data_IF_593341786389
#
_entry.id   IF_593341786389
#
_cell.length_a   1.000
_cell.length_b   1.000
_cell.length_c   1.000
_cell.angle_alpha   90.00
_cell.angle_beta   90.00
_cell.angle_gamma   90.00
#
_symmetry.space_group_name_H-M   'P 1'
#
loop_
_entity.id
_entity.type
_entity.pdbx_description
1 polymer ?
#
# COMPACT_ATOMS: atom_id res chain seq x y z
N UNK A 1 42.62 -45.46 -23.93
CA UNK A 1 41.78 -45.34 -23.16
C UNK A 1 40.54 -45.32 -24.05
N UNK A 2 39.87 -46.39 -23.47
CA UNK A 2 38.51 -47.13 -24.67
C UNK A 2 37.71 -45.47 -25.03
N UNK A 3 37.36 -45.77 -26.14
CA UNK A 3 36.36 -44.63 -26.89
C UNK A 3 35.29 -44.55 -26.35
N UNK A 4 34.55 -45.56 -25.85
CA UNK A 4 33.27 -46.05 -25.15
C UNK A 4 32.97 -45.54 -23.86
N UNK A 5 34.19 -45.28 -23.07
CA UNK A 5 34.65 -44.83 -21.75
C UNK A 5 34.43 -43.25 -21.80
N UNK A 6 34.98 -42.55 -23.29
CA UNK A 6 34.87 -41.29 -23.42
C UNK A 6 33.34 -40.77 -23.35
N UNK A 7 32.74 -41.88 -23.92
CA UNK A 7 31.28 -41.65 -24.57
C UNK A 7 29.82 -41.17 -23.31
N UNK A 8 30.30 -42.48 -22.54
CA UNK A 8 29.61 -42.33 -21.47
C UNK A 8 29.92 -41.13 -20.62
N UNK A 9 31.52 -40.50 -20.31
CA UNK A 9 31.69 -39.41 -19.48
C UNK A 9 30.75 -38.33 -20.14
N UNK A 10 30.45 -38.00 -20.91
CA UNK A 10 29.73 -37.22 -22.03
C UNK A 10 28.42 -37.09 -21.40
N UNK A 11 27.84 -38.49 -22.09
CA UNK A 11 26.56 -38.71 -21.86
C UNK A 11 26.27 -38.58 -19.83
N UNK A 12 26.62 -38.84 -18.83
CA UNK A 12 26.96 -37.88 -17.50
C UNK A 12 27.08 -36.38 -17.18
N UNK A 13 27.86 -35.85 -18.08
CA UNK A 13 27.62 -34.76 -17.44
C UNK A 13 26.91 -33.74 -18.39
N UNK A 14 26.20 -34.37 -19.51
CA UNK A 14 24.97 -33.76 -20.41
C UNK A 14 23.78 -33.83 -19.77
N UNK A 15 23.61 -34.72 -19.45
CA UNK A 15 22.13 -35.65 -18.70
C UNK A 15 21.71 -35.30 -17.26
N UNK A 16 23.08 -34.70 -16.34
CA UNK A 16 23.04 -34.35 -15.21
C UNK A 16 22.78 -32.36 -15.04
N UNK A 17 22.68 -31.70 -16.65
CA UNK A 17 22.14 -30.39 -16.26
C UNK A 17 20.39 -30.26 -16.08
N UNK A 18 19.89 -30.40 -14.09
CA UNK A 18 18.95 -29.50 -13.71
C UNK A 18 19.03 -28.14 -14.61
N UNK A 19 17.98 -27.76 -15.12
CA UNK A 19 17.91 -26.22 -15.74
C UNK A 19 17.92 -25.19 -14.65
N UNK A 20 18.96 -24.80 -14.30
CA UNK A 20 18.94 -23.46 -13.00
C UNK A 20 17.98 -23.08 -13.19
N UNK A 21 16.99 -23.02 -11.54
CA UNK A 21 16.27 -22.16 -11.48
C UNK A 21 16.59 -20.52 -11.48
N UNK A 22 16.08 -20.02 -12.82
CA UNK A 22 16.65 -18.87 -13.20
C UNK A 22 16.02 -17.58 -12.82
N UNK A 23 15.92 -16.79 -11.55
CA UNK A 23 14.97 -16.01 -10.70
C UNK A 23 14.39 -15.24 -11.70
N UNK A 24 13.29 -14.80 -12.07
CA UNK A 24 12.01 -14.30 -12.81
C UNK A 24 12.41 -12.97 -12.23
N UNK A 25 12.75 -12.01 -12.34
CA UNK A 25 12.79 -10.83 -12.03
C UNK A 25 11.98 -9.95 -12.28
N UNK A 26 10.49 -9.42 -12.20
CA UNK A 26 9.24 -8.57 -12.62
C UNK A 26 9.89 -7.44 -12.57
N UNK A 27 9.78 -6.26 -13.20
CA UNK A 27 10.11 -5.01 -12.82
C UNK A 27 8.69 -3.78 -13.19
N UNK A 28 8.51 -3.03 -12.17
CA UNK A 28 7.16 -2.38 -12.78
C UNK A 28 7.61 -1.68 -13.69
N UNK A 29 6.63 -0.68 -14.28
CA UNK A 29 6.90 0.23 -15.34
C UNK A 29 7.48 1.65 -14.60
N UNK A 30 8.29 2.13 -15.50
CA UNK A 30 8.95 3.50 -14.27
C UNK A 30 7.94 4.34 -13.24
N UNK A 31 8.43 4.33 -12.04
CA UNK A 31 7.83 4.56 -11.15
C UNK A 31 8.29 6.48 -10.81
N UNK A 32 7.60 7.13 -10.95
CA UNK A 32 7.99 8.62 -11.17
C UNK A 32 8.20 9.03 -9.12
N UNK A 33 8.95 8.64 -8.49
CA UNK A 33 8.75 9.39 -7.27
C UNK A 33 9.58 10.54 -6.66
N UNK A 34 8.97 11.76 -6.54
CA UNK A 34 9.61 12.97 -6.00
C UNK A 34 9.45 13.25 -4.49
N UNK A 35 10.33 14.10 -4.60
CA UNK A 35 10.90 13.96 -2.74
C UNK A 35 10.07 14.54 -2.30
N UNK A 36 8.86 15.81 -2.55
CA UNK A 36 8.13 16.65 -1.85
C UNK A 36 6.52 16.12 -1.83
N UNK A 37 6.70 14.73 -2.09
CA UNK A 37 5.55 13.71 -1.89
C UNK A 37 5.95 13.01 -0.93
N UNK A 38 4.25 12.56 0.00
CA UNK A 38 4.76 11.20 0.71
C UNK A 38 4.01 10.10 0.00
N UNK A 39 4.64 8.57 0.57
CA UNK A 39 4.29 7.78 -0.03
C UNK A 39 4.06 6.14 0.41
N UNK A 40 3.13 6.03 1.18
CA UNK A 40 2.71 4.17 1.34
C UNK A 40 2.58 2.82 0.62
N UNK A 41 3.39 2.18 1.04
CA UNK A 41 3.32 0.96 0.02
C UNK A 41 2.41 -0.33 1.04
N UNK A 42 1.10 -0.89 0.63
CA UNK A 42 0.60 -1.53 0.95
C UNK A 42 0.75 -3.49 0.18
N UNK A 43 1.28 -3.96 0.38
CA UNK A 43 1.84 -5.30 -0.12
C UNK A 43 0.70 -6.12 0.38
N UNK A 44 0.45 -7.07 -0.84
CA UNK A 44 -0.68 -8.11 -0.48
C UNK A 44 -2.09 -7.96 0.31
N UNK A 45 -2.74 -7.11 -0.53
CA UNK A 45 -4.13 -6.70 -0.29
C UNK A 45 -4.72 -7.61 -1.03
N UNK A 46 -5.59 -8.90 -0.53
CA UNK A 46 -6.29 -9.69 -1.53
C UNK A 46 -5.11 -9.75 -3.03
N UNK A 47 -3.89 -9.97 -2.83
CA UNK A 47 -2.93 -10.38 -4.01
C UNK A 47 -2.54 -9.45 -4.92
N UNK A 48 -2.94 -7.46 -4.66
CA UNK A 48 -2.44 -6.84 -5.24
C UNK A 48 -1.83 -5.98 -4.33
N UNK A 49 -1.55 -5.32 -4.66
CA UNK A 49 0.17 -4.03 -4.45
C UNK A 49 -0.65 -2.86 -4.36
N UNK A 50 -1.38 -2.28 -3.60
CA UNK A 50 -1.32 -0.93 -3.62
C UNK A 50 -0.33 0.68 -3.33
N UNK A 51 0.28 1.16 -4.13
CA UNK A 51 0.92 2.19 -3.80
C UNK A 51 0.28 3.74 -3.80
N UNK A 52 0.76 3.77 -2.54
CA UNK A 52 -0.28 5.53 -2.20
C UNK A 52 0.47 6.63 -2.69
N UNK A 53 0.21 7.69 -3.40
CA UNK A 53 0.80 8.82 -3.57
C UNK A 53 -0.12 10.03 -2.52
N UNK A 54 0.44 10.57 -1.80
CA UNK A 54 -0.12 11.24 -1.19
C UNK A 54 0.96 13.17 -2.14
N UNK A 55 0.04 13.82 -2.44
CA UNK A 55 0.57 14.99 -3.52
C UNK A 55 -0.14 16.28 -2.96
N UNK A 56 -0.34 16.17 -1.50
CA UNK A 56 -0.63 17.29 -1.27
C UNK A 56 -2.21 17.46 -0.76
N UNK A 57 -3.13 18.09 -2.19
CA UNK A 57 -4.46 17.67 -2.12
C UNK A 57 -4.96 16.91 -3.25
N UNK A 58 -4.24 15.66 -3.64
CA UNK A 58 -4.54 14.82 -4.88
C UNK A 58 -3.98 13.64 -3.87
N UNK A 59 -4.95 12.36 -3.61
CA UNK A 59 -4.27 11.38 -2.93
C UNK A 59 -5.08 9.97 -3.74
N UNK A 60 -3.66 9.32 -4.12
CA UNK A 60 -4.45 8.21 -5.02
C UNK A 60 -3.75 6.72 -4.52
N UNK A 61 -4.10 6.12 -5.31
CA UNK A 61 -3.85 4.70 -5.44
C UNK A 61 -3.11 3.89 -6.65
N UNK A 62 -2.06 3.85 -6.74
CA UNK A 62 -1.55 3.26 -8.38
C UNK A 62 -2.07 1.31 -7.31
N UNK A 63 -2.91 0.25 -8.58
CA UNK A 63 -2.95 -0.81 -7.80
C UNK A 63 -2.17 -1.79 -8.84
N UNK A 64 -1.45 -2.85 -8.34
CA UNK A 64 -0.77 -3.37 -8.70
C UNK A 64 -0.77 -5.08 -8.76
N UNK A 65 -0.71 -6.00 -9.87
CA UNK A 65 -1.32 -7.39 -9.51
C UNK A 65 0.45 -7.53 -8.79
N UNK A 66 0.38 -9.42 -8.61
CA UNK A 66 1.50 -10.17 -7.66
C UNK A 66 2.61 -9.78 -8.83
N UNK A 67 2.96 -9.72 -10.19
CA UNK A 67 3.55 -9.44 -10.83
C UNK A 67 3.74 -8.01 -11.28
N UNK A 68 3.43 -6.78 -10.41
CA UNK A 68 4.10 -5.68 -10.47
C UNK A 68 3.44 -5.09 -11.70
N UNK A 69 2.77 -5.77 -12.19
CA UNK A 69 1.85 -5.06 -13.60
C UNK A 69 0.63 -3.84 -13.26
N UNK A 70 0.28 -2.90 -13.68
CA UNK A 70 -0.21 -1.90 -13.09
C UNK A 70 -2.01 -2.52 -13.46
N UNK A 71 -2.21 -2.42 -12.80
CA UNK A 71 -3.92 -3.18 -12.93
C UNK A 71 -4.64 -1.66 -13.14
N UNK A 72 -4.86 -0.56 -12.31
CA UNK A 72 -5.89 0.17 -12.43
C UNK A 72 -4.94 1.57 -11.54
N UNK A 73 -5.55 2.49 -11.23
CA UNK A 73 -5.44 3.87 -10.72
C UNK A 73 -6.27 4.51 -10.60
N UNK A 74 -6.57 4.93 -8.97
CA UNK A 74 -7.74 5.41 -8.48
C UNK A 74 -7.03 6.31 -7.54
N UNK A 75 -8.15 7.54 -7.79
CA UNK A 75 -7.93 8.90 -6.49
C UNK A 75 -9.06 8.39 -5.20
N UNK A 76 -8.61 8.98 -4.07
CA UNK A 76 -8.89 8.64 -2.85
C UNK A 76 -9.87 9.69 -2.47
N UNK A 77 -11.41 9.86 -2.43
CA UNK A 77 -12.19 10.68 -2.12
C UNK A 77 -12.65 10.75 -0.59
N UNK A 78 -11.77 11.92 0.22
CA UNK A 78 -12.32 12.23 1.25
C UNK A 78 -13.23 12.85 1.64
N UNK A 79 -14.48 12.62 2.34
CA UNK A 79 -15.98 13.44 2.88
C UNK A 79 -15.42 15.38 2.83
N UNK A 80 -13.97 15.62 2.77
CA UNK A 80 -13.96 17.33 2.98
C UNK A 80 -12.86 17.23 1.88
N UNK A 81 -12.78 18.81 1.48
CA UNK A 81 -11.74 19.11 0.45
C UNK A 81 -10.96 19.91 1.09
N UNK A 82 -10.72 19.71 2.26
CA UNK A 82 -9.47 20.30 3.24
C UNK A 82 -8.69 18.83 3.95
N UNK A 83 -9.79 17.90 3.63
CA UNK A 83 -9.19 16.89 4.43
C UNK A 83 -7.54 16.05 4.69
N UNK A 84 -7.36 16.27 5.43
CA UNK A 84 -5.52 15.43 5.47
C UNK A 84 -5.71 14.37 6.00
N UNK A 85 -5.13 13.31 5.56
CA UNK A 85 -4.63 12.04 6.06
C UNK A 85 -4.03 12.20 6.93
N UNK A 86 -4.34 11.55 7.96
CA UNK A 86 -3.35 11.36 9.54
C UNK A 86 -2.58 10.41 9.29
N UNK A 87 -2.94 9.14 8.97
CA UNK A 87 -2.71 8.05 9.08
C UNK A 87 -3.53 7.04 7.93
N UNK A 88 -2.56 6.21 7.57
CA UNK A 88 -3.47 4.98 7.11
C UNK A 88 -2.97 3.58 7.59
N UNK A 89 -3.46 2.40 7.62
CA UNK A 89 -3.26 0.98 7.98
C UNK A 89 -3.80 0.02 6.89
N UNK A 90 -3.38 -1.46 6.91
CA UNK A 90 -3.87 -2.54 5.91
C UNK A 90 -4.36 -3.08 7.65
N UNK A 91 -6.02 -3.42 7.31
CA UNK A 91 -6.11 -4.53 8.39
C UNK A 91 -7.11 -5.44 7.20
N UNK A 92 -5.81 -6.53 7.03
CA UNK A 92 -6.00 -8.09 6.32
C UNK A 92 -6.14 -7.50 5.31
N UNK A 93 -7.48 -7.68 4.66
CA UNK A 93 -8.02 -7.51 3.36
C UNK A 93 -7.90 -6.26 2.60
N UNK A 94 -8.48 -4.98 3.75
CA UNK A 94 -9.18 -3.34 3.75
C UNK A 94 -7.90 -2.84 4.22
N UNK A 95 -7.68 -1.71 3.41
CA UNK A 95 -6.97 -0.08 3.90
C UNK A 95 -7.71 0.58 4.57
N UNK A 96 -7.56 0.64 6.42
CA UNK A 96 -8.18 2.15 6.35
C UNK A 96 -7.59 3.58 6.69
N UNK A 97 -8.00 4.43 6.43
CA UNK A 97 -7.59 5.73 5.76
C UNK A 97 -8.25 6.49 7.09
N UNK A 98 -7.27 6.95 8.09
CA UNK A 98 -7.87 8.30 9.13
C UNK A 98 -7.72 9.32 8.47
N UNK A 99 -8.55 10.24 8.57
CA UNK A 99 -8.75 11.72 7.98
C UNK A 99 -9.09 12.45 8.96
N UNK A 100 -8.47 13.73 8.99
CA UNK A 100 -9.10 15.29 9.99
C UNK A 100 -9.34 16.10 8.90
N UNK A 101 -10.26 17.27 9.41
CA UNK A 101 -10.90 18.12 8.45
C UNK A 101 -10.92 19.02 9.74
N UNK A 102 -10.93 20.66 9.49
CA UNK A 102 -11.72 21.73 10.55
C UNK A 102 -12.55 21.93 9.33
N UNK A 103 -13.92 22.82 10.14
CA UNK A 103 -14.60 23.31 9.87
C UNK A 103 -15.22 24.35 10.68
N UNK A 104 -15.20 25.49 10.30
CA UNK A 104 -15.42 26.75 11.35
C UNK A 104 -14.23 26.34 12.74
N UNK A 105 -14.74 25.77 14.11
CA UNK A 105 -13.78 26.08 15.35
C UNK A 105 -13.56 24.39 15.68
N UNK A 106 -14.35 23.72 14.66
CA UNK A 106 -14.78 22.37 14.87
C UNK A 106 -13.27 21.69 13.88
N UNK A 107 -12.79 20.48 15.11
CA UNK A 107 -11.61 19.41 14.31
C UNK A 107 -13.38 18.39 14.14
N UNK A 108 -13.08 17.90 13.47
CA UNK A 108 -13.46 16.75 12.51
C UNK A 108 -12.43 15.55 12.37
N UNK A 109 -12.81 14.11 13.03
CA UNK A 109 -12.32 12.81 12.69
C UNK A 109 -12.99 11.77 12.41
N UNK A 110 -12.36 11.35 11.22
CA UNK A 110 -12.93 9.96 10.30
C UNK A 110 -12.16 9.08 10.40
N UNK A 111 -13.10 7.80 10.00
CA UNK A 111 -12.09 6.87 8.81
C UNK A 111 -12.84 6.27 8.05
N UNK A 112 -12.12 5.78 6.58
CA UNK A 112 -12.93 5.38 5.70
C UNK A 112 -12.34 4.10 5.42
N UNK A 113 -12.99 3.22 5.19
CA UNK A 113 -12.31 1.69 4.41
C UNK A 113 -12.11 1.27 3.14
N UNK A 114 -11.08 0.91 2.50
CA UNK A 114 -10.73 1.23 1.02
C UNK A 114 -10.50 -0.24 1.05
N UNK A 115 -11.20 -1.05 -0.54
CA UNK A 115 -10.97 -2.34 -0.74
C UNK A 115 -9.37 -2.15 -1.15
N UNK A 116 -9.09 -3.38 -2.43
CA UNK A 116 -8.07 -4.09 -2.77
C UNK A 116 -8.15 -3.23 -4.15
N UNK A 117 -9.05 -2.41 -4.66
CA UNK A 117 -9.38 -1.96 -5.98
C UNK A 117 -9.13 -1.09 -5.35
N UNK A 118 -8.79 0.12 -4.21
CA UNK A 118 -9.16 1.38 -3.91
C UNK A 118 -10.15 2.31 -3.74
N UNK A 119 -11.44 1.10 -3.94
CA UNK A 119 -12.89 1.29 -3.40
C UNK A 119 -13.10 1.73 -2.30
N UNK A 120 -14.12 2.83 -1.41
CA UNK A 120 -14.27 2.86 -0.19
C UNK A 120 -15.32 1.97 -0.63
N UNK A 121 -15.34 1.29 1.17
CA UNK A 121 -16.37 -0.15 1.21
C UNK A 121 -17.38 0.37 1.84
N UNK A 122 -17.37 1.58 3.40
CA UNK A 122 -18.04 2.66 4.26
C UNK A 122 -17.28 3.49 4.65
N UNK A 123 -17.87 4.45 5.14
CA UNK A 123 -17.42 5.68 6.07
C UNK A 123 -17.59 5.51 7.13
N UNK A 124 -16.69 5.32 8.04
CA UNK A 124 -17.28 5.16 9.42
C UNK A 124 -17.52 6.65 10.10
N UNK A 125 -18.57 6.77 10.95
CA UNK A 125 -19.26 8.21 10.95
C UNK A 125 -18.41 8.91 11.69
N UNK A 126 -17.85 10.52 11.41
CA UNK A 126 -17.05 11.10 12.26
C UNK A 126 -17.15 11.50 13.45
N UNK A 127 -16.13 11.12 14.21
CA UNK A 127 -16.17 12.12 15.48
C UNK A 127 -15.68 13.36 15.26
N UNK A 128 -16.19 14.27 16.57
CA UNK A 128 -15.92 15.40 16.69
C UNK A 128 -14.79 16.08 17.93
N UNK A 129 -13.90 16.70 17.83
CA UNK A 129 -13.61 17.48 18.90
C UNK A 129 -14.06 18.89 18.64
N UNK A 130 -14.61 19.20 19.67
CA UNK A 130 -14.91 20.47 19.82
C UNK A 130 -13.90 21.21 20.08
N UNK A 131 -13.47 22.27 19.86
CA UNK A 131 -11.98 22.97 20.49
C UNK A 131 -11.76 23.85 21.67
N UNK A 132 -11.27 23.37 22.40
CA UNK A 132 -10.44 24.23 23.38
C UNK A 132 -8.76 25.05 23.46
N UNK A 133 -9.17 26.39 23.15
CA UNK A 133 -7.57 27.32 23.08
C UNK A 133 -6.28 26.56 22.26
N UNK A 134 -6.40 25.55 21.82
CA UNK A 134 -5.36 24.87 21.14
C UNK A 134 -5.97 24.05 20.54
N UNK A 135 -5.19 24.01 19.40
CA UNK A 135 -5.55 23.27 17.68
C UNK A 135 -5.13 21.89 18.26
N UNK A 136 -5.62 21.04 18.79
CA UNK A 136 -5.06 19.32 18.70
C UNK A 136 -4.42 18.87 17.79
N UNK A 137 -2.55 18.62 18.07
CA UNK A 137 -2.68 17.85 16.92
C UNK A 137 -2.64 16.36 17.33
N UNK A 138 -3.89 15.87 16.60
CA UNK A 138 -4.16 14.50 16.90
C UNK A 138 -2.98 13.83 16.20
N UNK A 139 -2.78 13.03 17.00
CA UNK A 139 -1.95 11.58 16.44
C UNK A 139 -2.46 10.40 16.95
N UNK A 140 -2.16 9.51 16.00
CA UNK A 140 -2.70 8.24 15.74
C UNK A 140 -1.53 7.16 15.81
N UNK A 141 -1.04 5.91 17.21
CA UNK A 141 -0.37 5.23 17.01
C UNK A 141 -1.42 3.63 16.98
N UNK A 142 -0.81 2.77 15.81
CA UNK A 142 -1.05 1.98 15.67
C UNK A 142 -0.65 0.87 17.01
N UNK A 143 -2.01 -0.06 17.32
CA UNK A 143 -0.87 -0.92 18.34
C UNK A 143 0.64 -1.65 17.37
N UNK A 144 1.01 -2.31 18.34
CA UNK A 144 2.15 -3.64 17.53
C UNK A 144 2.00 -4.68 16.83
N UNK A 145 0.30 -5.06 16.89
CA UNK A 145 0.01 -5.91 16.04
C UNK A 145 -1.08 -5.17 15.20
N UNK A 146 -1.33 -3.98 15.03
CA UNK A 146 -1.74 -2.99 14.02
C UNK A 146 -3.38 -3.27 14.01
N UNK A 147 -4.12 -4.40 15.10
CA UNK A 147 -5.07 -4.54 15.57
C UNK A 147 -5.40 -2.83 15.52
N UNK A 148 -5.28 -2.70 16.78
CA UNK A 148 -5.89 -1.20 17.65
C UNK A 148 -5.34 0.09 17.07
N UNK A 149 -5.75 0.74 17.31
CA UNK A 149 -5.73 2.56 16.74
C UNK A 149 -6.26 3.57 18.15
N UNK A 150 -5.19 3.85 18.67
CA UNK A 150 -5.68 4.91 19.46
C UNK A 150 -5.04 6.35 18.79
N UNK A 151 -6.32 7.36 19.44
CA UNK A 151 -5.81 8.48 18.99
C UNK A 151 -5.74 9.58 20.63
N UNK A 152 -4.96 10.16 20.49
CA UNK A 152 -4.59 11.59 21.76
C UNK A 152 -3.90 12.78 21.01
#
# INVERSE_FOLDING_TARGET
MNRNIIFFIWVLFFGCYEPGNAQKITVSNDINIRTNYAYDIFPDVKGNILFFHDRGQEHLFEIFDSELKLKTTRDIELPAKNAKIVSMQKADTIINIFYQWKEENTFYIGACEYDEYGRALDTIRPFYIQESITSPSVRFVASKDKKLMMFF
#
